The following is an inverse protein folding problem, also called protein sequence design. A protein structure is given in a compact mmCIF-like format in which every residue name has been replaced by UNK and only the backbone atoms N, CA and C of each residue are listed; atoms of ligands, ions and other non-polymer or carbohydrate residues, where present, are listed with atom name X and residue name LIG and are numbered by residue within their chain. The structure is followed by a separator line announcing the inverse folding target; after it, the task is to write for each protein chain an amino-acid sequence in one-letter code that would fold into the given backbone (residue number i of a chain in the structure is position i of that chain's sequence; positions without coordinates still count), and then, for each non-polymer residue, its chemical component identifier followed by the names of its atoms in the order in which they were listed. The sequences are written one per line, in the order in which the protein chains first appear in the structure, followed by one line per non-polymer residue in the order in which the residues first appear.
data_IF_484096967645
#
_entry.id   IF_484096967645
#
_cell.length_a   1.000
_cell.length_b   1.000
_cell.length_c   1.000
_cell.angle_alpha   90.00
_cell.angle_beta   90.00
_cell.angle_gamma   90.00
#
_symmetry.space_group_name_H-M   'P 1'
#
loop_
_entity.id
_entity.type
_entity.pdbx_description
1 polymer ?
#
# COMPACT_ATOMS: atom_id res chain seq x y z
N UNK A 1 -3.27 1.67 -3.95
CA UNK A 1 -1.89 1.05 -4.67
C UNK A 1 -2.09 2.50 -5.59
N UNK A 2 -0.16 2.37 -5.92
CA UNK A 2 0.13 3.84 -7.16
C UNK A 2 1.00 2.75 -7.65
N UNK A 3 0.64 2.82 -9.11
CA UNK A 3 1.38 2.14 -10.24
C UNK A 3 2.33 2.63 -10.75
N UNK A 4 4.09 2.88 -10.21
CA UNK A 4 4.79 3.77 -11.35
C UNK A 4 6.03 2.54 -12.54
N UNK A 5 5.92 3.30 -13.58
CA UNK A 5 6.96 2.55 -14.39
C UNK A 5 8.02 2.54 -14.12
N UNK A 6 9.25 1.16 -14.28
CA UNK A 6 10.22 1.32 -13.84
C UNK A 6 11.61 2.17 -14.80
N UNK A 7 10.79 2.38 -16.32
CA UNK A 7 11.11 3.12 -17.42
C UNK A 7 11.05 4.40 -17.24
N UNK A 8 9.41 5.04 -16.71
CA UNK A 8 8.90 5.96 -16.87
C UNK A 8 9.67 7.29 -15.66
N UNK A 9 9.18 6.53 -14.19
CA UNK A 9 9.56 6.97 -13.21
C UNK A 9 8.06 7.91 -12.86
N UNK A 10 8.31 8.50 -11.93
CA UNK A 10 6.78 9.07 -11.57
C UNK A 10 6.27 10.17 -12.02
N UNK A 11 5.44 10.18 -12.45
CA UNK A 11 4.46 11.36 -13.74
C UNK A 11 3.34 11.90 -12.88
N UNK A 12 3.25 12.73 -13.18
CA UNK A 12 2.39 13.88 -13.57
C UNK A 12 0.69 13.31 -12.31
N UNK A 13 0.06 11.67 -13.10
CA UNK A 13 -0.76 11.00 -12.79
C UNK A 13 0.07 10.68 -10.79
N UNK A 14 0.90 10.02 -11.08
CA UNK A 14 1.69 9.60 -9.57
C UNK A 14 2.01 10.75 -8.57
N UNK A 15 1.62 11.99 -8.89
CA UNK A 15 1.77 13.05 -7.76
C UNK A 15 0.16 13.29 -7.30
N UNK A 16 -0.24 13.67 -8.73
CA UNK A 16 -2.05 13.60 -7.99
C UNK A 16 -2.05 12.69 -7.43
N UNK A 17 -1.88 11.35 -7.13
CA UNK A 17 -2.48 10.14 -6.62
C UNK A 17 -2.15 10.13 -5.40
N UNK A 18 -0.54 10.37 -5.19
CA UNK A 18 -0.32 10.84 -3.88
C UNK A 18 -1.17 12.22 -3.36
N UNK A 19 -1.08 13.18 -3.49
CA UNK A 19 -1.74 14.21 -3.38
C UNK A 19 -3.39 13.76 -3.19
N UNK A 20 -3.76 13.00 -3.58
CA UNK A 20 -4.96 12.59 -2.85
C UNK A 20 -5.06 11.88 -1.96
N UNK A 21 -4.32 10.63 -2.16
CA UNK A 21 -4.21 10.14 -1.00
C UNK A 21 -3.81 10.98 0.21
N UNK A 22 -2.54 11.86 0.47
CA UNK A 22 -2.66 12.32 1.35
C UNK A 22 -3.86 13.60 2.22
N UNK A 23 -4.49 14.22 0.70
CA UNK A 23 -5.81 15.21 1.40
C UNK A 23 -7.04 14.37 2.00
N UNK A 24 -6.78 12.99 1.54
CA UNK A 24 -7.85 12.52 2.22
C UNK A 24 -7.26 11.18 3.00
N UNK A 25 -6.13 11.14 3.82
CA UNK A 25 -5.82 10.66 4.91
C UNK A 25 -5.67 9.00 4.86
N UNK A 26 -5.64 8.72 3.08
CA UNK A 26 -5.33 7.73 3.44
C UNK A 26 -4.36 6.75 3.43
N UNK A 27 -3.80 5.37 3.64
CA UNK A 27 -2.86 5.08 3.44
C UNK A 27 -2.48 4.61 2.03
N UNK A 28 -1.17 4.18 1.69
CA UNK A 28 -0.93 4.13 0.37
C UNK A 28 0.37 3.34 0.13
N UNK A 29 0.62 2.65 -1.16
CA UNK A 29 1.68 1.69 -1.41
C UNK A 29 1.85 2.54 -2.64
N UNK A 30 3.44 2.25 -3.36
CA UNK A 30 3.75 2.55 -4.67
C UNK A 30 4.39 0.87 -4.97
N UNK A 31 3.78 1.12 -6.18
CA UNK A 31 4.54 -0.39 -7.09
C UNK A 31 5.58 -0.09 -8.15
N UNK A 32 6.76 -0.62 -8.07
CA UNK A 32 7.69 0.22 -9.39
C UNK A 32 7.06 -1.54 -10.56
N UNK A 33 6.32 -0.77 -11.49
CA UNK A 33 5.97 -2.19 -12.22
C UNK A 33 6.26 -1.97 -13.57
N UNK A 34 6.63 -3.09 -14.14
CA UNK A 34 7.25 -3.47 -15.74
C UNK A 34 8.92 -3.63 -15.60
N UNK A 35 9.21 -4.19 -14.43
CA UNK A 35 10.35 -4.73 -13.73
C UNK A 35 11.27 -5.11 -15.61
N UNK A 36 10.33 -5.77 -16.41
CA UNK A 36 11.00 -6.76 -17.51
C UNK A 36 10.90 -6.37 -18.73
N UNK A 37 10.97 -4.77 -18.54
CA UNK A 37 11.15 -3.97 -19.40
C UNK A 37 12.56 -3.60 -20.10
N UNK A 38 13.10 -2.88 -21.00
CA UNK A 38 14.61 -2.87 -21.24
C UNK A 38 14.86 -1.44 -20.64
N UNK A 39 15.44 -1.01 -20.08
CA UNK A 39 16.13 0.32 -19.40
C UNK A 39 15.16 0.54 -18.36
N UNK A 40 14.83 -0.78 -17.71
CA UNK A 40 13.95 -0.26 -16.14
C UNK A 40 14.82 -0.36 -15.11
N UNK A 41 14.91 0.51 -14.31
CA UNK A 41 16.07 0.96 -13.19
C UNK A 41 14.67 1.45 -12.35
N UNK A 42 15.26 0.46 -11.08
CA UNK A 42 14.27 1.06 -9.89
C UNK A 42 15.22 1.86 -9.07
N UNK A 43 16.44 2.12 -8.81
CA UNK A 43 17.52 2.71 -8.67
C UNK A 43 16.99 4.37 -8.81
N UNK A 44 16.69 4.46 -9.78
CA UNK A 44 16.59 5.74 -10.82
C UNK A 44 14.95 6.41 -9.84
N UNK A 45 14.57 5.48 -10.05
CA UNK A 45 12.43 5.80 -9.48
C UNK A 45 12.89 5.96 -8.11
N UNK A 46 13.45 5.26 -7.32
CA UNK A 46 13.56 5.56 -5.92
C UNK A 46 13.97 6.79 -5.98
N UNK A 47 15.00 7.06 -6.60
CA UNK A 47 15.42 8.82 -6.20
C UNK A 47 14.47 9.57 -6.75
N UNK A 48 14.31 9.48 -7.98
CA UNK A 48 13.12 10.60 -8.24
C UNK A 48 11.87 11.02 -7.51
N UNK A 49 11.76 9.97 -6.59
CA UNK A 49 10.20 9.31 -5.96
C UNK A 49 10.45 10.35 -4.47
N UNK A 50 11.89 9.73 -3.98
CA UNK A 50 12.37 10.61 -2.76
C UNK A 50 12.75 12.33 -3.04
N UNK A 51 13.16 12.46 -4.30
CA UNK A 51 12.70 14.04 -4.72
C UNK A 51 11.73 14.25 -4.60
N UNK A 52 10.68 14.20 -5.41
CA UNK A 52 9.45 14.37 -5.17
C UNK A 52 8.82 14.23 -3.91
N UNK A 53 8.84 12.86 -2.99
CA UNK A 53 7.88 13.14 -1.78
C UNK A 53 8.61 13.02 -0.59
N UNK A 54 9.87 12.94 -0.86
CA UNK A 54 10.67 13.12 0.82
C UNK A 54 11.14 11.65 1.04
N UNK A 55 11.64 11.95 2.15
CA UNK A 55 11.70 10.03 3.04
C UNK A 55 11.14 9.56 2.99
N UNK A 56 9.87 9.84 3.37
CA UNK A 56 9.19 8.99 3.60
C UNK A 56 8.32 7.82 2.72
N UNK A 57 9.13 7.92 1.74
CA UNK A 57 9.19 6.82 -0.03
C UNK A 57 10.33 5.66 0.61
N UNK A 58 10.00 4.58 1.32
CA UNK A 58 10.88 3.73 1.34
C UNK A 58 10.45 2.42 0.88
N UNK A 59 11.89 2.20 0.11
CA UNK A 59 11.57 0.58 -0.35
C UNK A 59 11.26 -1.05 0.47
N UNK A 60 10.38 -1.24 0.38
CA UNK A 60 10.08 -3.02 1.53
C UNK A 60 10.86 -4.02 0.62
N UNK A 61 10.85 -3.57 -0.67
CA UNK A 61 11.90 -4.85 -1.79
C UNK A 61 12.72 -4.17 -2.32
N UNK A 62 13.81 -4.86 -2.45
CA UNK A 62 14.70 -4.42 -3.40
C UNK A 62 14.99 -5.35 -4.38
N UNK A 63 14.77 -5.01 -5.70
CA UNK A 63 14.67 -5.86 -7.02
C UNK A 63 16.60 -7.00 -7.09
N UNK A 64 16.02 -7.90 -7.57
CA UNK A 64 16.92 -9.17 -7.76
C UNK A 64 17.06 -9.27 -9.23
N UNK A 65 17.83 -7.75 -10.36
CA UNK A 65 17.93 -8.65 -12.11
C UNK A 65 19.20 -9.50 -12.24
N UNK A 66 18.79 -10.03 -13.34
CA UNK A 66 19.84 -11.20 -13.89
C UNK A 66 19.65 -11.02 -15.25
N UNK A 67 20.31 -10.20 -15.75
CA UNK A 67 20.68 -10.38 -17.78
C UNK A 67 19.17 -9.48 -17.78
N UNK A 68 18.99 -8.01 -16.94
CA UNK A 68 17.86 -6.86 -17.71
C UNK A 68 16.92 -7.56 -17.21
N UNK A 69 16.53 -8.67 -16.30
CA UNK A 69 15.37 -9.25 -16.14
C UNK A 69 15.00 -9.31 -14.80
N UNK A 70 13.62 -9.34 -14.12
CA UNK A 70 13.32 -9.22 -12.68
C UNK A 70 13.21 -10.85 -12.09
N UNK A 71 14.53 -11.26 -11.65
CA UNK A 71 14.47 -13.00 -11.23
C UNK A 71 13.91 -12.92 -9.29
N UNK A 72 13.97 -12.37 -9.04
CA UNK A 72 13.49 -12.08 -7.45
C UNK A 72 13.62 -10.80 -6.56
N UNK A 73 13.65 -10.98 -5.37
CA UNK A 73 13.48 -9.93 -4.86
C UNK A 73 14.41 -10.19 -2.97
N UNK A 74 14.97 -8.80 -3.12
CA UNK A 74 15.55 -8.97 -1.32
C UNK A 74 14.18 -7.80 -0.49
N UNK A 75 13.60 -8.71 0.65
CA UNK A 75 13.00 -8.53 1.34
C UNK A 75 14.06 -7.45 2.73
N UNK A 76 13.71 -6.19 2.66
CA UNK A 76 14.57 -5.31 3.32
C UNK A 76 13.95 -4.90 4.78
N UNK A 77 12.98 -5.27 4.95
CA UNK A 77 12.43 -5.58 6.65
C UNK A 77 12.49 -6.84 7.14
N UNK A 78 12.88 -7.90 6.56
CA UNK A 78 13.40 -9.38 6.85
C UNK A 78 14.41 -9.79 7.00
N UNK A 79 15.35 -8.85 6.06
CA UNK A 79 16.50 -9.34 5.73
C UNK A 79 16.43 -10.75 5.06
N UNK A 80 16.05 -10.91 4.29
CA UNK A 80 15.58 -12.27 3.20
C UNK A 80 15.67 -12.01 1.49
N UNK A 81 16.23 -12.97 1.03
CA UNK A 81 16.04 -12.88 -0.68
C UNK A 81 15.39 -14.01 -0.83
N UNK A 82 14.56 -14.01 -1.63
CA UNK A 82 14.09 -15.06 -2.80
C UNK A 82 14.02 -14.87 -4.51
N UNK A 83 14.26 -15.82 -4.85
CA UNK A 83 13.67 -16.24 -6.58
C UNK A 83 12.80 -16.54 -7.00
N UNK A 84 11.85 -16.00 -8.26
CA UNK A 84 10.89 -16.85 -8.82
C UNK A 84 11.78 -18.26 -9.30
N UNK A 85 11.12 -19.64 -9.06
CA UNK A 85 11.14 -20.10 -10.51
C UNK A 85 9.86 -20.58 -11.03
N UNK A 86 9.33 -19.80 -11.86
CA UNK A 86 8.10 -20.03 -12.14
C UNK A 86 6.81 -20.46 -11.80
N UNK A 87 6.87 -21.20 -10.77
CA UNK A 87 5.88 -21.78 -9.85
C UNK A 87 5.62 -21.29 -8.30
N UNK A 88 6.58 -20.54 -8.29
CA UNK A 88 6.69 -19.55 -7.02
C UNK A 88 8.02 -19.25 -6.29
N UNK A 89 7.94 -19.03 -5.59
CA UNK A 89 9.39 -18.23 -4.68
C UNK A 89 10.32 -19.48 -3.99
N UNK A 90 11.55 -19.37 -3.91
CA UNK A 90 12.50 -20.08 -3.42
C UNK A 90 13.41 -19.13 -2.66
N UNK A 91 14.06 -19.35 -1.42
CA UNK A 91 14.73 -18.70 -0.58
C UNK A 91 15.94 -18.90 -1.41
N UNK A 92 16.87 -17.66 -1.25
CA UNK A 92 18.56 -18.04 -1.69
C UNK A 92 18.93 -16.56 -0.61
N UNK A 93 20.57 -16.46 -1.15
CA UNK A 93 21.43 -15.84 -0.08
C UNK A 93 21.35 -14.48 -0.87
N UNK A 94 21.02 -13.57 0.49
CA UNK A 94 21.26 -11.92 -0.99
C UNK A 94 22.41 -11.91 -1.40
N UNK A 95 22.30 -11.45 -2.46
CA UNK A 95 23.42 -10.82 -3.48
C UNK A 95 24.21 -9.93 -3.30
N UNK A 96 25.57 -10.44 -3.40
CA UNK A 96 26.69 -9.77 -1.93
C UNK A 96 26.71 -8.20 -3.51
N UNK A 97 26.47 -8.20 -4.18
CA UNK A 97 26.18 -6.18 -4.87
C UNK A 97 24.61 -5.72 -4.44
N UNK A 98 24.16 -6.45 -3.44
CA UNK A 98 22.96 -6.21 -2.53
C UNK A 98 23.02 -5.73 -1.35
N UNK A 99 23.90 -6.64 -0.72
CA UNK A 99 23.99 -6.72 0.43
C UNK A 99 24.54 -5.26 1.05
N UNK A 100 24.94 -4.44 1.26
CA UNK A 100 25.32 -2.94 1.47
C UNK A 100 23.94 -2.37 1.57
N UNK A 101 23.12 -2.13 0.05
CA UNK A 101 22.26 -1.84 0.09
C UNK A 101 21.36 -2.22 0.30
N UNK A 102 21.01 -3.15 0.96
CA UNK A 102 19.36 -3.80 1.84
C UNK A 102 19.85 -3.81 3.25
N UNK A 103 20.66 -3.45 3.68
CA UNK A 103 21.44 -2.91 5.14
C UNK A 103 21.18 -1.58 5.50
N UNK A 104 21.25 -0.64 4.00
CA UNK A 104 21.42 0.92 4.56
C UNK A 104 19.78 1.12 4.23
N UNK A 105 19.33 0.40 3.34
CA UNK A 105 17.47 0.67 3.08
C UNK A 105 16.53 0.36 4.60
N UNK A 106 17.36 -1.16 5.22
CA UNK A 106 16.81 -1.65 6.73
C UNK A 106 16.72 -0.25 7.71
N UNK A 107 17.99 -0.30 7.58
CA UNK A 107 18.13 1.28 8.73
C UNK A 107 17.57 2.00 8.31
N UNK A 108 17.19 2.80 7.55
CA UNK A 108 16.36 4.06 7.12
C UNK A 108 14.54 3.29 7.22
N UNK A 109 14.51 2.10 6.88
CA UNK A 109 13.33 1.59 7.75
C UNK A 109 13.10 1.17 8.90
N UNK A 110 13.87 1.16 9.83
CA UNK A 110 13.94 0.81 11.37
C UNK A 110 13.98 2.54 11.89
N UNK A 111 14.87 3.75 11.46
CA UNK A 111 14.67 4.94 11.82
C UNK A 111 13.29 5.12 10.98
N UNK A 112 12.43 5.21 10.20
CA UNK A 112 11.04 5.39 9.71
C UNK A 112 10.39 4.71 10.67
N UNK A 113 10.38 3.57 11.12
CA UNK A 113 9.68 2.81 12.40
C UNK A 113 9.26 3.46 13.48
N UNK A 114 11.03 3.47 13.96
CA UNK A 114 10.51 4.71 15.60
C UNK A 114 10.13 5.92 15.18
N UNK A 115 10.36 6.64 14.89
CA UNK A 115 9.67 8.06 14.39
C UNK A 115 8.00 8.14 14.13
N UNK A 116 6.98 6.52 14.29
CA UNK A 116 5.82 6.69 14.43
C UNK A 116 5.56 6.52 16.22
N UNK A 117 6.58 6.32 16.98
CA UNK A 117 5.49 6.13 18.13
C UNK A 117 6.58 6.66 19.09
N UNK A 118 6.36 7.52 19.99
CA UNK A 118 7.28 7.70 21.25
C UNK A 118 8.11 6.77 21.71
N UNK A 119 7.48 5.53 21.92
CA UNK A 119 7.94 4.33 22.95
C UNK A 119 9.18 3.75 21.90
N UNK A 120 8.62 3.44 20.72
CA UNK A 120 9.87 2.99 19.72
C UNK A 120 11.19 4.23 19.45
N UNK A 121 10.57 5.28 19.92
CA UNK A 121 12.01 6.30 19.57
C UNK A 121 12.85 6.47 20.24
N UNK A 122 12.48 6.57 21.80
CA UNK A 122 13.24 6.60 22.98
C UNK A 122 13.71 5.00 23.06
N UNK A 123 13.02 4.33 22.65
CA UNK A 123 14.32 2.53 22.74
C UNK A 123 15.28 2.52 21.48
N UNK A 124 15.22 3.35 21.02
CA UNK A 124 15.85 3.71 18.94
C UNK A 124 17.08 4.42 20.22
N UNK A 125 16.70 5.23 20.95
CA UNK A 125 17.93 6.12 20.93
C UNK A 125 18.84 5.44 22.19
N UNK A 126 18.31 4.65 22.88
CA UNK A 126 18.71 4.02 23.96
C UNK A 126 19.85 2.80 23.92
N UNK A 127 18.43 1.87 23.12
CA UNK A 127 19.27 0.64 22.75
C UNK A 127 19.99 0.66 21.51
N UNK A 128 19.63 1.90 20.34
CA UNK A 128 20.52 1.65 19.12
C UNK A 128 19.55 0.59 17.61
N UNK A 129 18.82 0.23 17.72
CA UNK A 129 18.31 -1.36 18.00
C UNK A 129 16.73 -1.31 17.80
N UNK A 130 15.97 -1.54 16.81
CA UNK A 130 14.52 -2.50 17.67
C UNK A 130 14.65 -3.58 17.10
N UNK A 131 13.52 -4.24 17.53
CA UNK A 131 12.99 -6.04 17.14
C UNK A 131 12.32 -5.93 16.39
N UNK A 132 12.51 -7.14 14.84
CA UNK A 132 11.89 -6.97 13.86
C UNK A 132 9.94 -6.68 14.01
N UNK A 133 9.59 -7.11 15.31
CA UNK A 133 8.34 -7.39 15.53
C UNK A 133 7.76 -5.53 15.80
N UNK A 134 8.56 -4.95 16.49
CA UNK A 134 8.92 -3.06 16.33
C UNK A 134 8.75 -2.85 15.49
N UNK A 135 10.06 -2.96 14.65
CA UNK A 135 9.64 -2.33 13.11
C UNK A 135 8.54 -2.46 12.60
N UNK A 136 8.25 -3.65 12.25
CA UNK A 136 6.76 -4.09 11.78
C UNK A 136 5.82 -3.30 12.73
N UNK A 137 5.31 -3.34 13.91
CA UNK A 137 4.13 -2.31 14.25
C UNK A 137 4.73 -0.72 13.69
N UNK A 138 5.94 -0.21 13.96
CA UNK A 138 6.29 1.51 13.46
C UNK A 138 5.96 1.46 12.34
N UNK A 139 5.78 0.26 11.15
CA UNK A 139 6.32 0.03 9.65
C UNK A 139 4.06 0.64 9.62
N UNK A 140 3.67 -0.47 10.35
CA UNK A 140 2.26 -0.53 10.35
C UNK A 140 1.34 0.56 10.61
N UNK A 141 2.16 1.18 11.90
CA UNK A 141 1.31 2.68 12.33
C UNK A 141 1.81 3.72 11.19
N UNK A 142 3.03 3.88 11.20
CA UNK A 142 3.11 5.21 9.81
C UNK A 142 3.07 4.82 8.42
N UNK A 143 2.70 3.87 8.29
CA UNK A 143 1.46 3.44 6.67
C UNK A 143 -0.01 3.60 7.25
N UNK A 144 -0.62 3.06 8.43
CA UNK A 144 -1.80 3.81 8.66
C UNK A 144 -1.89 4.96 8.74
N UNK A 145 -1.10 5.98 9.28
CA UNK A 145 -1.34 7.39 9.63
C UNK A 145 -1.15 8.14 8.32
N UNK A 146 -0.11 7.64 7.37
CA UNK A 146 -0.06 8.43 6.22
C UNK A 146 1.71 8.87 6.35
N UNK A 147 2.20 8.72 6.98
CA UNK A 147 3.65 9.33 6.94
C UNK A 147 4.76 8.59 6.65
N UNK A 148 4.47 6.93 6.33
CA UNK A 148 5.40 5.96 5.65
C UNK A 148 4.90 5.49 4.37
N UNK A 149 5.45 5.89 3.09
CA UNK A 149 4.58 5.30 1.83
C UNK A 149 5.60 3.74 1.53
N UNK A 150 5.66 2.31 1.91
CA UNK A 150 6.48 1.69 0.92
C UNK A 150 6.19 1.16 0.11
N UNK A 151 7.45 1.08 -0.96
CA UNK A 151 7.77 0.54 -2.32
C UNK A 151 7.78 -0.49 -2.25
N UNK A 152 7.15 -1.53 -3.54
CA UNK A 152 7.52 -2.83 -4.06
C UNK A 152 7.84 -2.74 -5.52
N UNK A 153 8.36 -3.83 -5.90
CA UNK A 153 8.65 -3.80 -7.29
C UNK A 153 7.82 -5.23 -8.28
N UNK A 154 7.55 -5.16 -9.49
CA UNK A 154 6.99 -6.48 -10.15
C UNK A 154 7.08 -6.06 -11.32
N UNK A 155 6.73 -7.45 -11.81
CA UNK A 155 6.75 -7.46 -13.75
C UNK A 155 5.21 -8.07 -14.07
N UNK A 156 4.64 -7.02 -14.18
CA UNK A 156 2.78 -7.67 -14.22
C UNK A 156 2.15 -8.13 -15.45
N UNK A 157 2.84 -7.98 -16.31
CA UNK A 157 2.74 -8.63 -17.72
C UNK A 157 3.07 -10.01 -17.38
N UNK A 158 4.16 -10.64 -17.21
CA UNK A 158 4.70 -12.10 -16.80
C UNK A 158 4.57 -12.47 -15.96
N UNK A 159 3.45 -11.93 -15.24
CA UNK A 159 2.92 -12.16 -13.60
C UNK A 159 4.45 -12.44 -12.80
N UNK A 160 5.42 -11.88 -12.49
CA UNK A 160 6.59 -11.66 -11.54
C UNK A 160 6.33 -10.68 -10.64
N UNK A 161 6.23 -11.30 -9.33
CA UNK A 161 6.53 -10.75 -8.19
C UNK A 161 5.03 -10.00 -7.97
N UNK A 162 3.70 -10.40 -8.61
CA UNK A 162 2.29 -10.31 -7.95
C UNK A 162 1.53 -10.89 -7.36
N UNK A 163 2.39 -11.51 -7.07
CA UNK A 163 1.83 -12.68 -5.81
C UNK A 163 2.93 -12.30 -3.97
N UNK A 164 3.95 -11.94 -4.33
CA UNK A 164 4.35 -10.95 -3.61
C UNK A 164 3.92 -9.71 -3.08
N UNK A 165 3.07 -8.72 -4.67
CA UNK A 165 2.56 -7.61 -4.16
C UNK A 165 1.23 -7.75 -3.37
N UNK A 166 0.66 -8.86 -3.78
CA UNK A 166 -0.79 -9.06 -3.33
C UNK A 166 -0.49 -9.53 -1.83
N UNK A 167 0.66 -10.12 -1.19
CA UNK A 167 0.80 -10.39 0.39
C UNK A 167 1.93 -9.37 1.21
N UNK A 168 2.06 -8.65 0.31
CA UNK A 168 2.37 -7.50 0.98
C UNK A 168 1.27 -6.29 1.12
N UNK A 169 0.23 -6.21 0.16
CA UNK A 169 -0.52 -5.62 0.43
C UNK A 169 -1.28 -5.85 1.49
N UNK A 170 -1.78 -7.53 1.60
CA UNK A 170 -2.41 -8.28 3.03
C UNK A 170 -1.68 -7.86 4.28
N UNK A 171 -0.05 -7.93 4.06
CA UNK A 171 0.92 -7.70 5.44
C UNK A 171 0.51 -6.49 5.81
N UNK A 172 0.94 -5.26 4.81
CA UNK A 172 1.08 -4.05 5.77
C UNK A 172 0.03 -2.94 5.13
N UNK A 173 -1.15 -3.58 4.67
CA UNK A 173 -1.91 -2.01 3.94
C UNK A 173 -3.07 -2.43 5.11
N UNK A 174 -3.63 -1.04 5.66
CA UNK A 174 -4.56 -1.70 6.70
C UNK A 174 -6.04 -1.66 6.40
N UNK A 175 -6.64 -2.73 6.91
CA UNK A 175 -8.09 -3.49 6.47
C UNK A 175 -8.90 -2.51 6.80
N UNK A 176 -9.96 -2.97 5.91
CA UNK A 176 -10.86 -1.87 6.12
C UNK A 176 -11.97 -1.49 7.21
N UNK A 177 -11.57 -2.17 8.20
CA UNK A 177 -11.86 -2.11 9.20
C UNK A 177 -11.55 -0.96 10.72
N UNK A 178 -10.07 -0.52 10.06
CA UNK A 178 -9.69 0.37 10.60
C UNK A 178 -9.46 1.97 10.12
N UNK A 179 -10.51 1.80 8.73
CA UNK A 179 -10.92 3.00 8.39
C UNK A 179 -11.82 4.15 9.07
N UNK A 180 -11.52 5.05 8.88
CA UNK A 180 -12.01 6.73 9.50
C UNK A 180 -13.53 6.36 8.73
N UNK A 181 -14.69 6.23 10.18
CA UNK A 181 -15.93 6.42 10.13
C UNK A 181 -16.54 7.42 8.68
N UNK A 182 -17.75 7.15 7.71
CA UNK A 182 -17.70 8.18 6.78
C UNK A 182 -18.61 9.30 7.92
N UNK A 183 -18.65 10.63 7.74
CA UNK A 183 -19.22 11.66 7.88
C UNK A 183 -20.79 11.14 7.51
N UNK A 184 -21.65 10.99 7.94
CA UNK A 184 -23.08 11.02 8.03
C UNK A 184 -23.80 12.13 8.52
N UNK A 185 -25.15 12.23 8.42
CA UNK A 185 -26.06 13.66 8.76
C UNK A 185 -27.68 12.58 8.54
N UNK A 186 -27.84 12.94 9.81
CA UNK A 186 -29.83 12.47 9.84
C UNK A 186 -30.19 13.67 8.59
N UNK A 187 -30.71 13.26 7.78
CA UNK A 187 -31.54 13.87 6.54
C UNK A 187 -32.85 14.61 7.37
N UNK A 188 -33.94 14.56 8.27
CA UNK A 188 -34.67 14.80 8.94
C UNK A 188 -34.21 15.88 10.10
N UNK A 189 -33.25 15.37 11.15
CA UNK A 189 -32.75 16.79 11.91
C UNK A 189 -31.47 18.00 11.66
N UNK A 190 -30.58 17.50 10.66
CA UNK A 190 -29.38 17.97 10.31
C UNK A 190 -28.24 17.25 11.19
N UNK A 191 -28.35 16.28 12.64
CA UNK A 191 -27.23 16.34 13.20
C UNK A 191 -26.18 15.01 12.54
N UNK A 192 -25.28 15.34 12.45
CA UNK A 192 -24.02 14.60 12.67
C UNK A 192 -24.14 13.00 13.05
N UNK A 193 -24.56 11.88 12.27
CA UNK A 193 -24.82 10.28 12.42
C UNK A 193 -23.22 9.34 12.77
N UNK A 194 -23.11 8.99 13.44
CA UNK A 194 -22.10 8.20 13.72
C UNK A 194 -22.31 6.64 13.05
N UNK A 195 -21.46 6.25 11.61
CA UNK A 195 -21.66 4.98 11.34
C UNK A 195 -21.00 4.40 11.75
N UNK A 196 -21.74 3.38 12.61
CA UNK A 196 -20.80 1.94 13.02
C UNK A 196 -20.93 1.01 12.06
N UNK A 197 -19.52 0.17 12.07
CA UNK A 197 -19.68 -1.24 11.07
C UNK A 197 -20.65 -2.21 10.87
N UNK A 198 -21.30 -2.42 12.29
CA UNK A 198 -22.02 -3.60 12.68
C UNK A 198 -23.43 -2.64 13.10
N UNK A 199 -23.45 -1.50 12.63
CA UNK A 199 -25.21 -1.04 12.85
C UNK A 199 -25.69 -1.24 11.85
N UNK A 200 -27.05 -0.63 11.35
CA UNK A 200 -27.82 -0.70 10.58
C UNK A 200 -27.07 -0.59 8.97
N UNK A 201 -27.70 -1.24 8.12
CA UNK A 201 -27.30 -1.02 6.68
C UNK A 201 -27.14 0.23 6.31
N UNK A 202 -26.16 0.48 5.40
CA UNK A 202 -26.01 2.00 5.36
C UNK A 202 -24.45 2.02 3.92
N UNK A 203 -24.81 2.33 3.25
CA UNK A 203 -24.17 2.15 1.73
C UNK A 203 -24.65 3.55 0.72
N UNK A 204 -22.99 3.95 0.29
CA UNK A 204 -23.43 4.64 -0.73
C UNK A 204 -23.41 3.81 -2.46
N UNK A 205 -23.83 4.44 -3.29
CA UNK A 205 -23.92 4.26 -4.55
C UNK A 205 -22.52 5.36 -4.98
N UNK A 206 -21.37 4.34 -5.68
CA UNK A 206 -19.94 5.11 -6.05
C UNK A 206 -20.01 5.05 -7.70
N UNK A 207 -20.50 4.18 -8.84
CA UNK A 207 -20.57 3.88 -9.63
C UNK A 207 -22.16 3.46 -10.07
N UNK A 208 -22.63 3.96 -11.58
CA UNK A 208 -23.82 3.44 -12.27
C UNK A 208 -22.72 2.49 -13.61
N UNK A 209 -22.76 1.61 -13.52
CA UNK A 209 -22.49 1.07 -14.95
C UNK A 209 -23.56 0.16 -15.74
N UNK A 210 -23.57 0.41 -16.93
CA UNK A 210 -24.66 0.13 -18.20
C UNK A 210 -24.05 -1.01 -19.15
N UNK A 211 -24.43 -1.83 -19.40
CA UNK A 211 -23.78 -2.73 -20.25
C UNK A 211 -24.85 -3.17 -21.20
N UNK A 212 -24.66 -4.53 -22.39
CA UNK A 212 -25.80 -5.49 -22.68
C UNK A 212 -26.61 -6.15 -21.94
N UNK A 213 -26.14 -6.45 -20.72
CA UNK A 213 -27.67 -7.42 -19.58
C UNK A 213 -27.78 -6.40 -18.85
N UNK A 214 -27.92 -4.62 -18.74
CA UNK A 214 -28.72 -4.02 -18.09
C UNK A 214 -27.66 -3.21 -17.22
N UNK A 215 -28.55 -2.29 -16.25
CA UNK A 215 -28.00 -1.20 -15.08
C UNK A 215 -27.85 -2.03 -13.98
N UNK A 216 -26.13 -1.44 -13.83
CA UNK A 216 -25.60 -1.76 -12.35
C UNK A 216 -25.19 -0.84 -11.37
N UNK A 217 -25.63 -0.97 -10.25
CA UNK A 217 -25.26 0.11 -9.39
C UNK A 217 -24.29 -0.20 -8.62
N UNK A 218 -22.64 0.00 -8.08
CA UNK A 218 -21.82 -0.27 -7.28
C UNK A 218 -22.07 0.49 -6.45
N UNK A 219 -22.36 -0.40 -5.61
CA UNK A 219 -22.08 0.44 -3.64
C UNK A 219 -20.93 0.33 -3.22
N UNK A 220 -20.70 1.22 -2.05
CA UNK A 220 -19.29 0.73 -1.11
C UNK A 220 -20.56 0.86 0.16
N UNK A 221 -20.50 -0.21 0.96
CA UNK A 221 -21.36 -0.30 2.30
C UNK A 221 -20.29 0.01 3.41
N UNK A 222 -20.89 0.74 4.25
CA UNK A 222 -20.03 1.35 5.24
C UNK A 222 -20.63 0.96 6.61
N UNK A 223 -21.73 0.12 6.42
CA UNK A 223 -22.61 -0.15 7.67
C UNK A 223 -23.57 -1.57 7.37
N UNK A 224 -23.32 -2.28 8.25
CA UNK A 224 -24.40 -3.70 8.40
C UNK A 224 -24.02 -4.29 7.14
N UNK A 225 -25.01 -5.19 6.29
CA UNK A 225 -24.83 -6.45 5.35
C UNK A 225 -26.00 -5.73 4.79
N UNK A 226 -25.50 -5.91 3.30
CA UNK A 226 -27.10 -6.08 2.06
C UNK A 226 -26.75 -7.64 1.50
N UNK A 227 -27.85 -7.79 1.60
CA UNK A 227 -28.79 -9.58 1.14
C UNK A 227 -29.60 -8.79 0.34
N UNK A 228 -30.18 -10.54 -0.98
CA UNK A 228 -30.98 -10.29 -1.55
C UNK A 228 -32.37 -10.18 -1.18
N UNK A 229 -33.11 -10.19 0.03
CA UNK A 229 -34.20 -10.04 0.76
C UNK A 229 -34.19 -8.41 1.24
N UNK A 230 -33.41 -7.24 1.23
CA UNK A 230 -33.13 -5.99 1.96
C UNK A 230 -33.59 -5.33 0.90
N UNK A 231 -34.88 -4.29 0.85
CA UNK A 231 -35.26 -3.26 0.30
C UNK A 231 -34.44 -2.39 0.65
N UNK A 232 -33.04 -1.50 0.44
CA UNK A 232 -32.76 -0.54 0.51
C UNK A 232 -33.65 1.05 0.39
N UNK A 233 -34.13 1.57 1.21
CA UNK A 233 -34.17 2.90 1.50
C UNK A 233 -33.02 3.68 0.63
N UNK A 234 -33.92 4.61 -0.41
CA UNK A 234 -33.11 5.41 -1.26
C UNK A 234 -33.23 7.16 -0.77
N UNK A 235 -32.62 7.22 -0.11
CA UNK A 235 -32.51 9.13 0.57
C UNK A 235 -32.58 10.06 0.10
N UNK A 236 -32.15 10.14 -1.48
CA UNK A 236 -32.18 11.12 -2.46
C UNK A 236 -32.92 11.21 -3.19
N UNK A 237 -34.14 9.87 -3.36
CA UNK A 237 -35.22 9.79 -4.21
C UNK A 237 -36.79 9.82 -3.01
N UNK A 238 -36.19 9.34 -2.22
CA UNK A 238 -37.40 8.77 -0.92
C UNK A 238 -38.06 7.84 -0.81
N UNK A 239 -37.68 6.78 -1.42
CA UNK A 239 -38.11 5.62 -1.57
C UNK A 239 -37.33 4.21 -1.67
#
# INVERSE_FOLDING_TARGET
LIVVGAVSGPVVGTEKAMDMCKKSGKARMIVVNQMDRENANFDKVMNELNEKFGPSVVPIQLPIMEGGKLVGYVDTVHMIAKKYDGKGEKDCDIPANLAARAQEVYEALTEAAAETDEALMEKFFEEGELSREEIISGLNNGILGGDITPVCCCAAQPNIGVCTLMDNLVKYMPPASMAKAPKAVNPKTGDAVEVKQDGKFAAQVIKTVIDQFGKYSILKVYSGVLSADVAPYNTREEK
#
